data_IF_591702627481
#
_entry.id   IF_591702627481
#
_cell.length_a   1.000
_cell.length_b   1.000
_cell.length_c   1.000
_cell.angle_alpha   90.00
_cell.angle_beta   90.00
_cell.angle_gamma   90.00
#
_symmetry.space_group_name_H-M   'P 1'
#
loop_
_entity.id
_entity.type
_entity.pdbx_description
1 polymer ?
#
# COMPACT_ATOMS: atom_id res chain seq x y z
N UNK A 1 -10.84 -0.77 16.12
CA UNK A 1 -10.12 -2.29 16.62
C UNK A 1 -8.77 -2.11 16.55
N UNK A 2 -8.55 -1.65 17.99
CA UNK A 2 -6.72 -1.75 18.41
C UNK A 2 -6.05 -3.23 17.95
N UNK A 3 -5.62 -3.46 16.55
CA UNK A 3 -4.62 -4.68 16.77
C UNK A 3 -3.34 -4.34 15.59
N UNK A 4 -2.58 -4.97 15.66
CA UNK A 4 -1.35 -5.01 14.76
C UNK A 4 -1.78 -5.43 13.69
N UNK A 5 -1.74 -4.54 12.32
CA UNK A 5 -2.21 -5.49 11.12
C UNK A 5 -0.94 -6.45 10.78
N UNK A 6 -1.91 -7.11 9.89
CA UNK A 6 -0.58 -8.20 9.25
C UNK A 6 -1.49 -8.64 7.85
N UNK A 7 -0.98 -7.90 6.69
CA UNK A 7 -0.87 -7.16 5.35
C UNK A 7 -0.74 -8.88 4.64
N UNK A 8 -1.37 -9.37 3.57
CA UNK A 8 -1.06 -10.12 2.60
C UNK A 8 -1.39 -9.62 1.59
N UNK A 9 -0.46 -9.66 0.47
CA UNK A 9 -0.74 -9.51 -1.44
C UNK A 9 -2.36 -10.30 -1.71
N UNK A 10 -3.47 -9.13 -1.91
CA UNK A 10 -4.77 -9.21 -2.72
C UNK A 10 -4.64 -9.13 -3.84
N UNK A 11 -3.66 -7.60 -4.56
CA UNK A 11 -4.29 -7.44 -6.25
C UNK A 11 -2.25 -7.06 -6.49
N UNK A 12 -2.05 -7.33 -7.59
CA UNK A 12 -0.68 -6.71 -8.28
C UNK A 12 -1.05 -5.65 -9.05
N UNK A 13 -1.01 -3.81 -8.62
CA UNK A 13 -1.08 -3.47 -10.09
C UNK A 13 0.01 -2.50 -11.02
N UNK A 14 -0.03 -2.84 -11.87
CA UNK A 14 1.33 -2.49 -12.76
C UNK A 14 1.20 -1.06 -12.47
N UNK A 15 2.81 -0.73 -12.66
CA UNK A 15 3.24 0.94 -12.16
C UNK A 15 3.74 1.63 -13.33
N UNK A 16 3.59 2.59 -13.65
CA UNK A 16 3.90 3.58 -15.16
C UNK A 16 5.34 3.34 -14.67
N UNK A 17 5.71 3.70 -15.91
CA UNK A 17 7.34 3.62 -16.51
C UNK A 17 8.20 5.17 -15.42
N UNK A 18 6.95 6.27 -15.00
CA UNK A 18 7.45 7.47 -14.81
C UNK A 18 7.34 7.05 -12.87
N UNK A 19 7.23 6.40 -12.33
CA UNK A 19 7.26 5.33 -10.78
C UNK A 19 8.71 4.87 -11.10
N UNK A 20 8.90 4.16 -11.45
CA UNK A 20 10.28 3.49 -11.73
C UNK A 20 11.01 4.66 -11.97
N UNK A 21 11.28 5.77 -12.38
CA UNK A 21 12.12 6.77 -11.96
C UNK A 21 12.43 7.49 -10.80
N UNK A 22 11.25 7.57 -9.81
CA UNK A 22 11.48 7.74 -8.92
C UNK A 22 11.52 6.37 -7.90
N UNK A 23 12.65 5.22 -8.11
CA UNK A 23 12.69 4.59 -7.83
C UNK A 23 11.84 3.37 -7.01
N UNK A 24 10.30 3.13 -7.43
CA UNK A 24 9.58 2.20 -7.33
C UNK A 24 9.59 1.35 -8.31
N UNK A 25 9.14 -0.11 -7.80
CA UNK A 25 9.78 -0.95 -8.66
C UNK A 25 8.22 -2.14 -8.68
N UNK A 26 7.43 -1.96 -7.78
CA UNK A 26 6.03 -2.45 -7.84
C UNK A 26 5.15 -2.07 -7.02
N UNK A 27 3.79 -1.83 -7.33
CA UNK A 27 2.93 -1.47 -6.18
C UNK A 27 1.39 -2.99 -6.03
N UNK A 28 1.25 -2.86 -4.89
CA UNK A 28 0.20 -3.79 -4.64
C UNK A 28 -0.64 -3.52 -3.06
N UNK A 29 -1.91 -4.04 -3.45
CA UNK A 29 -2.76 -3.84 -2.28
C UNK A 29 -2.67 -4.85 -1.52
N UNK A 30 -2.47 -4.73 -0.27
CA UNK A 30 -2.29 -5.89 0.84
C UNK A 30 -3.45 -5.65 1.67
N UNK A 31 -4.49 -6.79 2.18
CA UNK A 31 -5.57 -7.10 3.05
C UNK A 31 -5.33 -7.62 4.62
N UNK A 32 -5.47 -7.08 5.71
CA UNK A 32 -5.13 -7.25 6.65
C UNK A 32 -6.18 -8.78 7.24
N UNK A 33 -5.24 -9.63 7.63
CA UNK A 33 -6.58 -10.94 7.77
C UNK A 33 -7.15 -10.59 9.05
N UNK A 34 -6.94 -9.81 9.96
CA UNK A 34 -8.08 -9.97 11.01
C UNK A 34 -8.87 -8.81 11.04
N UNK A 35 -8.91 -7.54 10.26
CA UNK A 35 -10.01 -6.49 10.03
C UNK A 35 -10.61 -6.23 8.62
N UNK A 36 -9.69 -7.40 7.86
CA UNK A 36 -10.08 -7.02 6.41
C UNK A 36 -9.51 -5.50 5.89
N UNK A 37 -8.78 -4.89 6.55
CA UNK A 37 -8.42 -3.48 5.69
C UNK A 37 -7.68 -3.78 5.17
N UNK A 38 -7.35 -2.85 3.85
CA UNK A 38 -6.56 -2.97 3.05
C UNK A 38 -6.03 -1.54 2.59
N UNK A 39 -4.45 -2.11 2.37
CA UNK A 39 -3.54 -1.03 2.44
C UNK A 39 -2.48 -1.16 1.35
N UNK A 40 -1.86 0.07 0.38
CA UNK A 40 -1.23 -0.14 -0.27
C UNK A 40 0.24 -0.06 -0.31
N UNK A 41 1.05 -0.80 -0.77
CA UNK A 41 2.45 -1.18 -0.91
C UNK A 41 2.99 -0.67 -1.88
N UNK A 42 4.29 -0.86 -1.91
CA UNK A 42 5.18 -0.50 -2.69
C UNK A 42 6.38 -0.93 -2.44
N UNK A 43 6.98 -1.51 -3.80
CA UNK A 43 8.49 -2.15 -3.76
C UNK A 43 9.27 -1.06 -4.00
N UNK A 44 10.79 -0.75 -3.32
CA UNK A 44 11.37 0.31 -3.59
C UNK A 44 12.48 -0.85 -4.55
N UNK A 45 13.46 -0.01 -5.39
CA UNK A 45 14.65 -0.59 -5.79
C UNK A 45 15.48 -0.79 -4.99
N UNK A 46 15.49 -0.72 -3.26
CA UNK A 46 15.94 -1.48 -2.29
C UNK A 46 15.71 -3.06 -2.22
N UNK A 47 14.19 -3.37 -2.64
CA UNK A 47 14.17 -4.95 -2.54
C UNK A 47 12.95 -4.84 -1.42
N UNK A 48 12.73 -3.45 -0.48
CA UNK A 48 11.73 -3.36 0.82
C UNK A 48 10.64 -3.36 0.35
N UNK A 49 9.38 -3.88 0.55
CA UNK A 49 8.13 -3.35 0.82
C UNK A 49 7.69 -2.21 2.05
N UNK A 50 6.97 -1.00 1.18
CA UNK A 50 7.04 0.14 2.30
C UNK A 50 5.21 0.25 2.22
N UNK A 51 4.84 0.39 3.13
CA UNK A 51 3.36 0.93 3.26
C UNK A 51 3.35 2.30 3.01
N UNK A 52 2.30 3.05 2.08
CA UNK A 52 2.42 4.33 1.62
C UNK A 52 2.03 4.99 2.31
N UNK A 53 1.14 4.67 3.62
CA UNK A 53 0.46 4.98 4.91
C UNK A 53 0.90 4.42 5.85
N UNK A 54 1.17 6.20 6.91
CA UNK A 54 1.26 5.54 8.60
C UNK A 54 -0.16 4.79 9.06
N UNK A 55 0.01 3.33 9.97
CA UNK A 55 -0.63 3.17 10.47
C UNK A 55 -1.03 4.16 12.10
N UNK A 56 -2.53 4.53 11.02
CA UNK A 56 -2.93 5.81 12.23
C UNK A 56 -3.23 7.10 11.64
N UNK A 57 -3.11 7.18 9.72
CA UNK A 57 -3.94 7.92 9.23
C UNK A 57 -5.01 7.51 8.16
N UNK A 58 -5.67 6.57 8.45
CA UNK A 58 -6.78 5.74 7.61
C UNK A 58 -8.28 6.72 8.12
N UNK A 59 -8.24 7.53 8.76
CA UNK A 59 -10.10 8.23 9.34
C UNK A 59 -10.36 9.16 8.11
N UNK A 60 -9.10 9.86 7.67
CA UNK A 60 -9.73 10.69 6.65
C UNK A 60 -8.62 10.74 5.25
N UNK A 61 -9.27 9.87 4.35
CA UNK A 61 -8.89 10.02 2.46
C UNK A 61 -10.00 9.86 1.71
N UNK A 62 -10.80 11.00 1.93
CA UNK A 62 -11.98 11.54 1.42
C UNK A 62 -11.18 11.49 -0.25
N UNK A 63 -10.84 10.75 -0.86
CA UNK A 63 -10.28 10.67 -2.08
C UNK A 63 -11.24 11.25 -3.02
N UNK A 64 -11.53 12.66 -3.25
CA UNK A 64 -12.37 13.32 -3.89
C UNK A 64 -11.47 12.67 -5.43
N UNK A 65 -12.52 11.76 -6.26
CA UNK A 65 -12.12 11.31 -7.45
C UNK A 65 -13.30 12.38 -8.37
N UNK A 66 -12.43 13.57 -8.57
CA UNK A 66 -12.82 14.94 -10.05
C UNK A 66 -12.57 13.75 -11.35
#
# INVERSE_FOLDING_TARGET
MNHVHKYESVSHHGISSELTEFGIEAAEIRRCKKCGKEMPFLLTRRGDWVSLFAEGETEQQDILLA
#
